data_IF_445616458039
#
_entry.id   IF_445616458039
#
_cell.length_a   1.000
_cell.length_b   1.000
_cell.length_c   1.000
_cell.angle_alpha   90.00
_cell.angle_beta   90.00
_cell.angle_gamma   90.00
#
_symmetry.space_group_name_H-M   'P 1'
#
loop_
_entity.id
_entity.type
_entity.pdbx_description
1 polymer ?
#
# COMPACT_ATOMS: atom_id res chain seq x y z
N UNK A 1 6.86 4.12 -10.05
CA UNK A 1 6.27 5.08 -9.15
C UNK A 1 6.96 6.26 -9.19
N UNK A 2 7.41 7.60 -9.56
CA UNK A 2 8.10 8.53 -9.34
C UNK A 2 8.83 8.68 -7.85
N UNK A 3 9.97 8.87 -7.97
CA UNK A 3 11.04 9.33 -6.42
C UNK A 3 9.67 10.39 -5.67
N UNK A 4 9.37 11.50 -6.11
CA UNK A 4 8.60 12.32 -5.73
C UNK A 4 7.34 12.01 -5.10
N UNK A 5 6.77 11.07 -5.91
CA UNK A 5 5.35 10.76 -5.40
C UNK A 5 5.84 9.60 -3.89
N UNK A 6 6.81 8.69 -4.03
CA UNK A 6 6.91 7.96 -2.78
C UNK A 6 7.21 8.82 -1.71
N UNK A 7 8.09 10.04 -1.97
CA UNK A 7 8.22 10.96 -0.56
C UNK A 7 7.33 11.53 -0.72
N UNK A 8 5.98 11.95 -0.96
CA UNK A 8 5.11 12.36 -0.43
C UNK A 8 4.41 11.39 0.20
N UNK A 9 4.64 10.27 -0.24
CA UNK A 9 3.29 9.37 0.09
C UNK A 9 3.56 9.57 1.86
N UNK A 10 5.41 8.94 1.80
CA UNK A 10 6.07 8.67 3.36
C UNK A 10 5.29 10.13 3.82
N UNK A 11 5.53 11.22 3.14
CA UNK A 11 5.94 12.07 4.32
C UNK A 11 4.05 12.28 5.31
N UNK A 12 3.27 12.12 4.29
CA UNK A 12 1.88 11.98 4.57
C UNK A 12 0.90 10.72 5.61
N UNK A 13 1.73 9.43 5.70
CA UNK A 13 1.45 8.35 6.09
C UNK A 13 2.34 8.41 7.47
N UNK A 14 3.64 8.62 7.42
CA UNK A 14 4.98 8.84 8.19
C UNK A 14 3.87 8.91 10.06
N UNK A 15 4.34 8.52 10.80
CA UNK A 15 3.63 8.06 12.27
C UNK A 15 4.33 9.56 12.92
N UNK A 16 5.57 9.72 12.36
CA UNK A 16 6.36 10.16 13.28
C UNK A 16 7.77 10.97 12.44
N UNK A 17 8.78 12.45 12.19
CA UNK A 17 9.54 12.65 11.60
C UNK A 17 10.36 11.68 11.56
N UNK A 18 10.80 11.93 10.11
CA UNK A 18 11.40 10.60 9.63
C UNK A 18 11.12 9.12 9.35
N UNK A 19 9.57 8.88 9.76
CA UNK A 19 9.29 7.39 9.57
C UNK A 19 9.46 7.12 7.81
N UNK A 20 10.25 6.35 7.57
CA UNK A 20 10.37 5.86 6.16
C UNK A 20 9.66 4.09 6.10
N UNK A 21 9.33 3.50 7.28
CA UNK A 21 9.04 2.49 7.14
C UNK A 21 8.27 1.51 8.46
N UNK A 22 7.10 2.02 8.62
CA UNK A 22 5.93 2.22 9.81
C UNK A 22 4.79 1.45 8.74
N UNK A 23 4.62 0.19 9.28
CA UNK A 23 3.17 -0.48 8.33
C UNK A 23 1.91 0.40 7.57
N UNK A 24 1.85 1.70 8.29
CA UNK A 24 0.77 2.52 7.83
C UNK A 24 1.61 3.39 6.07
N UNK A 25 2.89 4.02 6.40
CA UNK A 25 3.94 3.89 5.00
C UNK A 25 3.97 2.94 4.36
N UNK A 26 4.02 1.71 4.76
CA UNK A 26 4.64 0.43 4.18
C UNK A 26 3.28 0.28 3.24
N UNK A 27 1.69 0.16 3.34
CA UNK A 27 0.78 0.32 3.34
C UNK A 27 0.12 0.90 2.25
N UNK A 28 0.42 2.20 2.41
CA UNK A 28 0.49 3.15 1.60
C UNK A 28 0.91 3.30 0.28
N UNK A 29 2.55 2.92 0.47
CA UNK A 29 3.19 2.67 -0.83
C UNK A 29 2.76 1.39 -1.76
N UNK A 30 2.42 0.50 -1.06
CA UNK A 30 1.53 -0.82 -1.89
C UNK A 30 0.42 -0.32 -2.15
N UNK A 31 -0.63 -0.03 -1.95
CA UNK A 31 -1.30 0.47 -2.24
C UNK A 31 -1.51 1.66 -3.50
N UNK A 32 -0.88 2.83 -3.85
CA UNK A 32 -0.05 3.56 -4.66
C UNK A 32 0.37 2.31 -6.01
N UNK A 33 1.02 1.73 -5.38
CA UNK A 33 1.70 0.27 -6.47
C UNK A 33 1.01 -0.26 -6.91
N UNK A 34 -0.02 -1.19 -6.12
CA UNK A 34 -1.36 -1.57 -6.81
C UNK A 34 -2.08 -0.78 -7.74
N UNK A 35 -2.58 -0.27 -7.22
CA UNK A 35 -4.03 0.71 -7.70
C UNK A 35 -2.72 1.23 -9.44
N UNK A 36 -1.74 1.66 -9.46
CA UNK A 36 -1.00 1.88 -11.17
C UNK A 36 -1.03 0.22 -11.63
N UNK A 37 -0.60 -0.80 -11.38
CA UNK A 37 -0.64 -1.93 -11.88
C UNK A 37 -1.69 -2.04 -12.24
N UNK A 38 -2.62 -1.92 -11.33
CA UNK A 38 -4.29 -2.56 -11.62
C UNK A 38 -4.52 -1.39 -13.22
N UNK A 39 -3.89 -0.67 -13.20
CA UNK A 39 -4.47 0.17 -14.42
C UNK A 39 -3.84 -0.26 -15.56
N UNK A 40 -2.67 -0.09 -15.10
CA UNK A 40 -1.91 -1.08 -16.27
C UNK A 40 -2.05 -2.75 -17.05
N UNK A 41 -2.80 -3.61 -16.23
CA UNK A 41 -3.51 -4.45 -16.16
C UNK A 41 -4.43 -4.21 -17.05
N UNK A 42 -5.34 -3.03 -16.92
CA UNK A 42 -6.47 -2.94 -17.64
C UNK A 42 -6.42 -2.95 -19.71
N UNK A 43 -4.72 -2.16 -19.93
CA UNK A 43 -4.17 -2.12 -21.15
C UNK A 43 -3.98 -3.18 -21.12
N UNK A 44 -2.58 -4.09 -20.59
CA UNK A 44 -2.11 -5.01 -20.95
C UNK A 44 -2.55 -6.01 -20.17
N UNK A 45 -3.91 -6.89 -20.73
CA UNK A 45 -4.27 -7.97 -20.41
C UNK A 45 -3.44 -9.27 -19.86
N UNK A 46 -2.81 -9.40 -20.76
CA UNK A 46 -2.25 -10.44 -20.95
C UNK A 46 -0.01 -10.71 -20.17
N UNK A 47 -0.40 -9.35 -19.74
CA UNK A 47 1.26 -9.36 -18.90
C UNK A 47 0.94 -9.94 -17.32
N UNK A 48 1.00 -11.37 -17.71
CA UNK A 48 0.89 -12.47 -17.07
C UNK A 48 2.65 -11.99 -14.92
N UNK A 49 3.16 -11.36 -15.54
CA UNK A 49 4.93 -11.08 -14.90
C UNK A 49 4.28 -9.97 -14.01
N UNK A 50 3.35 -9.37 -14.55
CA UNK A 50 3.04 -7.70 -13.99
C UNK A 50 1.75 -8.18 -13.19
N UNK A 51 1.08 -9.60 -13.41
CA UNK A 51 -0.27 -9.97 -12.73
C UNK A 51 0.43 -10.71 -11.56
N UNK A 52 1.49 -11.27 -11.46
CA UNK A 52 2.39 -12.21 -10.80
C UNK A 52 2.20 -10.87 -9.35
N UNK A 53 3.24 -9.92 -10.01
CA UNK A 53 3.84 -9.31 -8.71
C UNK A 53 2.61 -8.21 -8.46
N UNK A 54 1.46 -8.00 -8.94
CA UNK A 54 0.07 -7.75 -8.36
C UNK A 54 -0.23 -8.38 -7.53
N UNK A 55 -0.68 -9.70 -7.58
CA UNK A 55 -1.06 -10.73 -6.57
C UNK A 55 -0.07 -10.41 -5.34
N UNK A 56 1.33 -10.23 -5.79
CA UNK A 56 2.13 -10.77 -4.27
C UNK A 56 2.33 -9.26 -3.15
N UNK A 57 2.03 -8.33 -4.00
CA UNK A 57 2.10 -6.93 -3.07
C UNK A 57 0.72 -6.85 -2.24
N UNK A 58 -0.32 -7.43 -2.89
CA UNK A 58 -1.53 -7.64 -2.17
C UNK A 58 -1.65 -8.58 -1.14
N UNK A 59 -1.00 -9.67 -1.27
CA UNK A 59 -0.41 -10.37 -0.30
C UNK A 59 0.16 -9.60 1.15
N UNK A 60 1.13 -9.20 0.49
CA UNK A 60 1.80 -8.17 1.30
C UNK A 60 1.11 -7.59 2.10
N UNK A 61 0.22 -6.49 1.30
CA UNK A 61 -0.70 -5.32 2.07
C UNK A 61 -1.10 -5.84 3.18
N UNK A 62 -2.02 -6.96 2.57
CA UNK A 62 -3.15 -7.66 3.66
C UNK A 62 -2.18 -7.72 5.26
N UNK A 63 -0.79 -8.88 5.21
CA UNK A 63 0.13 -8.88 5.91
C UNK A 63 -0.10 -7.56 6.92
N UNK A 64 0.56 -7.00 6.09
CA UNK A 64 0.66 -5.90 7.41
C UNK A 64 -0.23 -5.27 7.85
N UNK A 65 -1.92 -4.83 7.13
CA UNK A 65 -3.01 -4.71 7.73
C UNK A 65 -3.33 -6.16 9.06
N UNK A 66 -3.22 -7.32 8.60
CA UNK A 66 -3.29 -8.50 9.66
C UNK A 66 -2.68 -8.10 11.06
N UNK A 67 -1.36 -7.11 10.66
CA UNK A 67 -0.35 -6.69 11.70
C UNK A 67 -1.07 -6.10 12.72
N UNK A 68 -1.55 -4.67 11.88
CA UNK A 68 -1.90 -3.48 12.98
C UNK A 68 -3.02 -3.99 13.13
N UNK A 69 -4.12 -4.78 12.92
CA UNK A 69 -5.03 -5.40 13.37
C UNK A 69 -4.76 -5.95 14.82
N UNK A 70 -3.74 -6.39 14.87
CA UNK A 70 -3.14 -7.35 16.09
C UNK A 70 -2.87 -6.44 17.00
N UNK A 71 -2.01 -5.43 16.78
CA UNK A 71 -0.94 -4.72 17.87
C UNK A 71 -1.69 -3.29 18.05
N UNK A 72 -2.40 -2.34 17.29
CA UNK A 72 -3.31 -1.43 17.35
C UNK A 72 -4.23 -1.35 16.15
N UNK A 73 -5.41 -1.39 16.88
CA UNK A 73 -6.62 -1.69 16.17
C UNK A 73 -7.60 -0.31 15.43
N UNK A 74 -7.07 0.56 16.25
CA UNK A 74 -7.26 2.50 15.94
C UNK A 74 -6.26 2.74 14.69
N UNK A 75 -5.01 2.20 14.49
CA UNK A 75 -4.24 2.58 13.77
C UNK A 75 -4.86 1.51 12.56
N UNK A 76 -5.35 0.52 12.84
CA UNK A 76 -5.91 -0.19 11.26
C UNK A 76 -6.94 -0.02 10.92
N UNK A 77 -8.03 0.62 11.36
CA UNK A 77 -9.20 1.35 10.94
C UNK A 77 -9.19 2.73 10.83
N UNK A 78 -8.01 4.03 10.76
CA UNK A 78 -7.24 4.73 10.46
C UNK A 78 -6.77 4.55 8.96
N UNK A 79 -5.94 4.07 8.83
CA UNK A 79 -5.30 3.78 7.88
C UNK A 79 -6.40 3.36 6.28
N UNK A 80 -7.02 2.21 6.77
CA UNK A 80 -8.09 1.52 5.93
C UNK A 80 -9.37 2.82 5.41
N UNK A 81 -9.52 3.75 6.38
CA UNK A 81 -10.21 4.69 5.73
C UNK A 81 -9.15 5.58 4.80
N UNK A 82 -8.30 5.94 5.41
CA UNK A 82 -7.82 6.92 4.50
C UNK A 82 -7.68 6.67 3.40
N UNK A 83 -6.69 5.38 3.38
CA UNK A 83 -6.92 4.81 1.64
C UNK A 83 -7.78 4.87 1.12
N UNK A 84 -9.09 4.23 1.80
CA UNK A 84 -10.14 3.53 1.25
C UNK A 84 -10.49 1.92 0.99
N UNK A 85 -9.39 1.68 1.72
CA UNK A 85 -8.82 0.03 1.36
C UNK A 85 -10.38 -0.77 1.75
N UNK A 86 -11.03 -1.65 1.13
CA UNK A 86 -11.53 -2.42 1.49
C UNK A 86 -10.91 -3.58 1.98
N UNK A 87 -11.28 -3.95 3.60
CA UNK A 87 -10.65 -5.49 3.94
C UNK A 87 -10.20 -6.40 3.09
#
# INVERSE_FOLDING_TARGET
MLKEEKIAIMQEYATHEGDTGSPEVQIALLTKRINDLTEHLKVHKKDHHSRRGLFKMIGQRRALLNYLTKVDSERYRSIIKRLGIRK
#
